data_IF_374594248677
#
_entry.id   IF_374594248677
#
_cell.length_a   1.000
_cell.length_b   1.000
_cell.length_c   1.000
_cell.angle_alpha   90.00
_cell.angle_beta   90.00
_cell.angle_gamma   90.00
#
_symmetry.space_group_name_H-M   'P 1'
#
loop_
_entity.id
_entity.type
_entity.pdbx_description
1 polymer ?
#
# COMPACT_ATOMS: atom_id res chain seq x y z
N UNK A 1 -10.10 -8.57 -27.51
CA UNK A 1 -9.21 -8.98 -26.84
C UNK A 1 -9.16 -8.77 -25.18
N UNK A 2 -8.79 -10.60 -24.77
CA UNK A 2 -8.78 -10.63 -23.13
C UNK A 2 -7.45 -11.49 -23.12
N UNK A 3 -6.51 -11.11 -21.72
CA UNK A 3 -5.41 -11.45 -21.61
C UNK A 3 -5.76 -11.92 -20.09
N UNK A 4 -5.09 -13.30 -19.50
CA UNK A 4 -4.56 -13.98 -18.18
C UNK A 4 -3.20 -13.68 -18.16
N UNK A 5 -2.85 -13.86 -16.77
CA UNK A 5 -1.58 -13.95 -16.34
C UNK A 5 -1.43 -14.56 -15.08
N UNK A 6 -0.60 -14.95 -14.64
CA UNK A 6 -0.26 -15.94 -13.27
C UNK A 6 1.31 -16.20 -13.22
N UNK A 7 2.21 -16.14 -11.65
CA UNK A 7 3.05 -16.07 -11.71
C UNK A 7 3.05 -16.19 -9.68
N UNK A 8 4.41 -17.22 -9.37
CA UNK A 8 5.01 -17.88 -8.26
C UNK A 8 5.66 -16.30 -7.70
N UNK A 9 5.66 -15.14 -7.95
CA UNK A 9 6.10 -14.33 -7.14
C UNK A 9 5.38 -14.32 -5.24
N UNK A 10 4.08 -14.24 -5.24
CA UNK A 10 3.28 -14.25 -3.98
C UNK A 10 2.52 -15.68 -4.07
N UNK A 11 2.17 -16.14 -3.08
CA UNK A 11 1.14 -17.26 -2.61
C UNK A 11 -0.13 -17.07 -3.68
N UNK A 12 -0.45 -15.75 -4.26
CA UNK A 12 -1.75 -15.98 -5.11
C UNK A 12 -1.45 -15.91 -6.25
N UNK A 13 -0.72 -16.11 -6.49
CA UNK A 13 -0.48 -16.29 -8.01
C UNK A 13 -0.11 -15.20 -8.94
N UNK A 14 0.23 -13.90 -8.12
CA UNK A 14 0.01 -12.66 -8.48
C UNK A 14 1.49 -11.56 -8.61
N UNK A 15 1.66 -11.26 -9.40
CA UNK A 15 2.74 -10.13 -9.83
C UNK A 15 3.08 -9.50 -8.61
N UNK A 16 4.21 -9.43 -8.17
CA UNK A 16 4.91 -8.63 -6.27
C UNK A 16 4.34 -7.02 -5.76
N UNK A 17 4.20 -6.69 -7.47
CA UNK A 17 4.10 -4.99 -7.12
C UNK A 17 2.56 -4.66 -7.12
N UNK A 18 2.04 -5.24 -8.09
CA UNK A 18 0.33 -4.86 -8.07
C UNK A 18 -0.02 -5.33 -6.68
N UNK A 19 0.34 -7.07 -6.11
CA UNK A 19 -0.17 -7.02 -4.90
C UNK A 19 0.12 -6.77 -3.59
N UNK A 20 1.49 -6.12 -3.43
CA UNK A 20 1.82 -5.04 -2.60
C UNK A 20 0.84 -3.53 -2.41
N UNK A 21 1.16 -3.26 -3.66
CA UNK A 21 0.42 -1.88 -4.21
C UNK A 21 -1.08 -1.87 -3.54
N UNK A 22 -2.40 -3.04 -4.38
CA UNK A 22 -3.36 -3.26 -3.27
C UNK A 22 -3.82 -4.11 -1.64
N UNK A 23 -2.82 -4.53 -1.46
CA UNK A 23 -2.65 -4.23 0.23
C UNK A 23 -2.57 -3.51 0.86
N UNK A 24 -1.39 -2.49 0.40
CA UNK A 24 -0.94 -1.27 1.14
C UNK A 24 -2.74 -0.61 1.09
N UNK A 25 -3.38 -0.58 -0.38
CA UNK A 25 -4.83 0.30 -0.14
C UNK A 25 -6.21 -0.68 0.42
N UNK A 26 -5.70 -2.10 0.64
CA UNK A 26 -6.51 -2.81 1.13
C UNK A 26 -6.79 -2.42 3.32
N UNK A 27 -5.39 -2.21 3.09
CA UNK A 27 -4.89 -2.01 4.30
C UNK A 27 -5.27 -0.27 5.12
N UNK A 28 -4.93 0.88 4.07
CA UNK A 28 -5.81 2.11 4.32
C UNK A 28 -7.26 1.81 4.34
N UNK A 29 -7.82 1.36 3.07
CA UNK A 29 -9.52 1.28 3.51
C UNK A 29 -10.28 0.78 5.10
N UNK A 30 -9.20 0.12 5.43
CA UNK A 30 -9.68 -1.05 6.37
C UNK A 30 -9.70 0.00 7.77
N UNK A 31 -8.67 0.48 7.75
CA UNK A 31 -8.57 1.84 8.93
C UNK A 31 -9.34 3.01 8.59
N UNK A 32 -9.79 3.58 7.59
CA UNK A 32 -10.75 4.41 7.81
C UNK A 32 -12.10 4.13 7.88
N UNK A 33 -12.41 2.71 7.59
CA UNK A 33 -13.83 1.78 7.59
C UNK A 33 -14.36 1.48 9.03
N UNK A 34 -13.03 1.58 9.92
CA UNK A 34 -13.32 1.13 11.13
C UNK A 34 -13.12 2.34 12.16
N UNK A 35 -12.52 2.74 11.22
CA UNK A 35 -12.47 4.08 12.19
C UNK A 35 -11.33 4.67 13.24
N UNK A 36 -10.18 3.33 12.89
CA UNK A 36 -8.97 3.37 13.79
C UNK A 36 -8.28 4.62 13.48
N UNK A 37 -7.96 5.04 11.94
CA UNK A 37 -7.64 6.28 12.16
C UNK A 37 -8.43 7.78 11.81
N UNK A 38 -9.13 7.96 12.93
CA UNK A 38 -10.32 8.62 13.06
C UNK A 38 -10.38 9.88 11.62
N UNK A 39 -8.97 10.77 11.30
CA UNK A 39 -8.34 11.66 10.58
C UNK A 39 -8.28 11.39 9.16
N UNK A 40 -8.36 9.94 8.72
CA UNK A 40 -8.20 9.32 7.15
C UNK A 40 -9.61 9.78 6.51
N UNK A 41 -9.50 10.16 5.44
CA UNK A 41 -10.62 10.06 4.37
C UNK A 41 -10.54 9.06 3.22
N UNK A 42 -11.45 9.14 2.60
CA UNK A 42 -11.19 7.65 1.72
C UNK A 42 -10.70 7.67 0.46
N UNK A 43 -9.98 8.37 -0.03
CA UNK A 43 -8.90 8.86 -0.82
C UNK A 43 -7.93 8.57 -0.58
N UNK A 44 -7.47 7.38 -1.32
CA UNK A 44 -5.67 6.91 -1.09
C UNK A 44 -4.87 6.58 -2.29
N UNK A 45 -4.07 6.63 -2.18
CA UNK A 45 -3.12 5.73 -3.76
C UNK A 45 -1.99 4.91 -3.37
N UNK A 46 -1.14 4.24 -3.34
CA UNK A 46 -0.49 3.48 -3.59
C UNK A 46 0.31 3.15 -4.50
N UNK A 47 1.84 3.18 -4.70
CA UNK A 47 2.79 2.68 -5.38
C UNK A 47 4.09 2.04 -4.82
N UNK A 48 4.33 1.26 -5.45
CA UNK A 48 5.63 0.06 -5.18
C UNK A 48 6.27 -0.12 -5.85
N UNK A 49 7.67 0.41 -5.29
CA UNK A 49 8.94 -0.18 -6.90
C UNK A 49 9.77 -1.00 -6.30
N UNK A 50 9.95 -1.64 -6.55
CA UNK A 50 10.53 -3.65 -6.80
C UNK A 50 12.13 -3.30 -7.23
N UNK A 51 12.80 -3.80 -6.84
CA UNK A 51 13.61 -4.57 -7.74
C UNK A 51 14.10 -5.64 -7.83
N UNK A 52 14.33 -6.14 -9.20
CA UNK A 52 14.38 -7.38 -9.58
C UNK A 52 15.54 -7.90 -10.05
N UNK A 53 16.30 -9.07 -9.80
CA UNK A 53 17.34 -9.34 -10.04
C UNK A 53 16.71 -11.04 -10.96
N UNK A 54 17.50 -11.05 -11.72
CA UNK A 54 17.10 -13.12 -12.97
C UNK A 54 15.58 -12.87 -12.38
N UNK A 55 15.04 -12.14 -12.87
CA UNK A 55 13.14 -12.05 -13.02
C UNK A 55 12.58 -12.34 -11.48
N UNK A 56 13.18 -12.34 -10.75
CA UNK A 56 12.72 -12.40 -9.07
C UNK A 56 12.88 -10.84 -8.34
N UNK A 57 11.81 -10.32 -7.92
CA UNK A 57 11.62 -9.42 -6.87
C UNK A 57 12.76 -9.73 -5.67
N UNK A 58 13.79 -9.41 -5.46
CA UNK A 58 14.35 -9.14 -4.12
C UNK A 58 14.50 -8.20 -3.08
N UNK A 59 13.86 -7.14 -3.59
CA UNK A 59 13.79 -6.03 -2.58
C UNK A 59 12.71 -4.80 -3.00
N UNK A 60 12.26 -4.22 -1.87
CA UNK A 60 11.66 -2.68 -2.51
C UNK A 60 12.37 -1.60 -2.48
N UNK A 61 12.23 -0.81 -3.11
CA UNK A 61 13.26 0.40 -3.43
C UNK A 61 12.61 1.58 -2.93
N UNK A 62 11.56 1.39 -3.27
CA UNK A 62 10.51 2.80 -2.38
C UNK A 62 8.78 2.38 -2.79
N UNK A 63 8.93 2.75 -1.71
CA UNK A 63 7.15 3.34 -1.42
C UNK A 63 6.59 4.52 -1.43
N UNK A 64 5.26 4.85 -2.31
CA UNK A 64 4.53 5.98 -1.86
C UNK A 64 3.11 5.72 -1.68
N UNK A 65 2.81 6.24 -0.54
CA UNK A 65 1.77 6.41 0.08
C UNK A 65 1.06 7.79 0.15
N UNK A 66 -0.14 8.23 -0.89
CA UNK A 66 -0.50 9.42 -0.43
C UNK A 66 -1.90 8.85 -0.10
N UNK A 67 -2.49 9.56 1.08
CA UNK A 67 -3.84 9.78 1.82
C UNK A 67 -4.27 10.67 1.91
N UNK A 68 -6.15 10.69 1.77
CA UNK A 68 -6.55 12.13 2.25
C UNK A 68 -6.67 12.25 3.17
N UNK A 69 -6.60 13.08 4.21
CA UNK A 69 -6.79 13.38 5.66
C UNK A 69 -7.19 14.87 5.83
N UNK A 70 -7.56 14.69 7.23
CA UNK A 70 -8.71 15.88 7.79
C UNK A 70 -7.42 16.73 7.84
N UNK A 71 -7.33 18.37 7.85
CA UNK A 71 -6.69 19.47 7.75
C UNK A 71 -6.09 19.45 9.25
N UNK A 72 -6.60 19.24 10.34
CA UNK A 72 -5.72 18.93 11.57
C UNK A 72 -4.85 18.64 11.86
N UNK A 73 -4.79 17.19 11.38
CA UNK A 73 -3.21 16.40 11.30
C UNK A 73 -1.90 17.06 10.59
N UNK A 74 -0.84 17.01 11.52
CA UNK A 74 0.04 17.78 11.33
C UNK A 74 0.84 16.15 10.42
N UNK A 75 1.37 16.93 9.41
CA UNK A 75 2.22 16.15 8.06
C UNK A 75 3.14 14.94 9.07
N UNK A 76 3.85 14.95 10.37
CA UNK A 76 4.66 14.32 11.10
C UNK A 76 4.04 13.06 11.70
N UNK A 77 3.18 13.70 12.33
CA UNK A 77 1.77 12.40 12.66
C UNK A 77 1.13 11.47 11.73
N UNK A 78 0.70 12.37 10.90
CA UNK A 78 0.51 11.52 9.49
C UNK A 78 1.15 10.51 8.99
N UNK A 79 2.53 10.51 9.10
CA UNK A 79 3.49 9.62 8.31
C UNK A 79 3.54 8.75 9.52
N UNK A 80 4.27 9.02 11.39
CA UNK A 80 4.19 8.07 12.00
C UNK A 80 2.76 7.35 11.88
N UNK A 81 1.92 7.60 12.34
CA UNK A 81 0.92 6.53 11.96
C UNK A 81 0.87 5.92 10.72
N UNK A 82 0.79 6.32 9.88
CA UNK A 82 1.03 5.27 8.49
C UNK A 82 2.43 4.32 8.55
N UNK A 83 3.20 4.52 9.29
CA UNK A 83 4.76 4.10 8.71
C UNK A 83 4.47 2.89 10.31
N UNK A 84 3.93 3.06 11.58
CA UNK A 84 3.86 2.46 12.50
C UNK A 84 3.09 1.26 12.73
N UNK A 85 1.63 1.89 13.02
CA UNK A 85 0.11 1.18 13.05
C UNK A 85 0.52 -0.34 13.65
N UNK A 86 0.67 0.20 14.99
CA UNK A 86 0.72 -0.60 16.24
C UNK A 86 -0.37 -0.43 17.56
N UNK A 87 -1.32 -0.16 17.22
CA UNK A 87 -2.33 -0.20 17.88
C UNK A 87 -3.70 -1.56 19.06
#
# INVERSE_FOLDING_TARGET
MVFGYACNETDSFMLAPIYYAHLLMKRQAYLHKQNVLSWLRPDAKSQVTLRYENNKPIAIDAVVLSTQHHPEIQQKDLIEAVMEENY
#
